data_IF_148420249799
#
_entry.id   IF_148420249799
#
_cell.length_a   1.000
_cell.length_b   1.000
_cell.length_c   1.000
_cell.angle_alpha   90.00
_cell.angle_beta   90.00
_cell.angle_gamma   90.00
#
_symmetry.space_group_name_H-M   'P 1'
#
loop_
_entity.id
_entity.type
_entity.pdbx_description
1 polymer ?
#
# COMPACT_ATOMS: atom_id res chain seq x y z
N UNK A 1 13.00 2.97 15.21
CA UNK A 1 12.49 1.61 14.64
C UNK A 1 11.27 1.37 15.50
N UNK A 2 9.47 1.71 14.47
CA UNK A 2 8.88 1.92 15.15
C UNK A 2 8.12 0.42 14.83
N UNK A 3 7.94 0.17 16.95
CA UNK A 3 7.61 -1.30 17.21
C UNK A 3 6.40 -1.92 16.85
N UNK A 4 5.35 -0.71 16.24
CA UNK A 4 4.09 -1.63 15.98
C UNK A 4 3.87 -1.94 14.28
N UNK A 5 5.00 -1.14 13.29
CA UNK A 5 5.62 -1.91 12.14
C UNK A 5 6.85 -2.66 11.65
N UNK A 6 7.60 -1.90 12.12
CA UNK A 6 8.89 -3.05 12.35
C UNK A 6 9.57 -3.40 13.53
N UNK A 7 10.40 -4.85 12.82
CA UNK A 7 11.70 -5.43 14.29
C UNK A 7 13.08 -5.27 13.52
N UNK A 8 14.06 -4.96 14.34
CA UNK A 8 15.31 -4.69 14.27
C UNK A 8 15.45 -6.55 13.80
N UNK A 9 14.87 -7.67 13.74
CA UNK A 9 15.14 -8.79 13.55
C UNK A 9 13.80 -10.07 13.78
N UNK A 10 13.66 -10.71 13.45
CA UNK A 10 12.68 -12.00 13.03
C UNK A 10 11.52 -11.00 12.78
N UNK A 11 11.46 -10.22 11.57
CA UNK A 11 10.26 -9.84 11.38
C UNK A 11 9.85 -10.68 9.98
N UNK A 12 8.23 -10.84 10.10
CA UNK A 12 7.84 -11.73 8.60
C UNK A 12 8.33 -11.05 7.48
N UNK A 13 8.95 -11.88 6.50
CA UNK A 13 9.03 -11.99 5.25
C UNK A 13 8.20 -12.23 3.77
N UNK A 14 6.56 -12.16 4.64
CA UNK A 14 5.58 -12.80 3.80
C UNK A 14 4.84 -11.37 2.68
N UNK A 15 5.52 -10.27 2.96
CA UNK A 15 5.27 -8.69 2.36
C UNK A 15 6.73 -8.62 1.72
N UNK A 16 6.50 -7.46 0.83
CA UNK A 16 7.28 -6.50 0.38
C UNK A 16 8.08 -5.32 1.03
N UNK A 17 8.37 -5.23 2.61
CA UNK A 17 8.77 -4.70 3.14
C UNK A 17 9.36 -4.97 4.13
N UNK A 18 10.73 -4.33 5.07
CA UNK A 18 11.26 -4.35 5.79
C UNK A 18 10.84 -4.92 7.18
N UNK A 19 11.39 -5.87 7.19
CA UNK A 19 11.95 -6.71 8.94
C UNK A 19 10.34 -6.35 9.37
N UNK A 20 8.59 -6.76 9.16
CA UNK A 20 7.87 -6.23 9.73
C UNK A 20 7.25 -7.16 10.56
N UNK A 21 6.82 -6.12 11.64
CA UNK A 21 6.56 -6.86 13.24
C UNK A 21 5.19 -7.16 13.62
N UNK A 22 4.57 -8.05 11.86
CA UNK A 22 3.08 -8.51 11.99
C UNK A 22 3.21 -9.77 11.64
N UNK A 23 2.14 -10.57 11.91
CA UNK A 23 1.48 -11.65 11.07
C UNK A 23 0.84 -11.07 10.11
N UNK A 24 0.84 -11.36 8.78
CA UNK A 24 0.02 -11.02 7.64
C UNK A 24 -0.59 -12.37 7.55
N UNK A 25 -1.99 -11.95 6.76
CA UNK A 25 -3.20 -12.70 6.73
C UNK A 25 -2.87 -13.16 5.35
N UNK A 26 -3.88 -14.32 4.81
CA UNK A 26 -3.84 -14.82 3.38
C UNK A 26 -4.29 -13.72 2.55
N UNK A 27 -3.56 -13.96 1.43
CA UNK A 27 -4.10 -13.02 0.14
C UNK A 27 -5.43 -13.37 0.33
N UNK A 28 -6.18 -14.52 0.00
CA UNK A 28 -7.23 -14.34 -0.58
C UNK A 28 -8.38 -14.82 0.97
N UNK A 29 -8.02 -14.10 2.07
CA UNK A 29 -8.99 -14.25 2.85
C UNK A 29 -9.80 -12.15 2.66
N UNK A 30 -9.08 -11.55 1.63
CA UNK A 30 -9.75 -10.19 1.13
C UNK A 30 -10.82 -10.48 0.08
N UNK A 31 -11.72 -9.67 0.35
CA UNK A 31 -12.99 -9.05 -1.10
C UNK A 31 -12.16 -7.64 -1.75
N UNK A 32 -11.95 -8.21 -2.92
CA UNK A 32 -11.76 -6.53 -3.57
C UNK A 32 -12.61 -6.32 -4.59
N UNK A 33 -12.21 -5.35 -5.02
CA UNK A 33 -13.16 -4.22 -6.06
C UNK A 33 -13.44 -5.08 -7.45
N UNK A 34 -12.50 -6.07 -7.72
CA UNK A 34 -12.41 -6.36 -9.00
C UNK A 34 -13.96 -7.55 -8.72
N UNK A 35 -14.05 -8.08 -7.49
CA UNK A 35 -15.52 -9.22 -7.11
C UNK A 35 -16.15 -8.57 -7.89
N UNK A 36 -16.37 -7.28 -7.71
CA UNK A 36 -18.15 -6.79 -8.27
C UNK A 36 -17.84 -6.51 -9.97
N UNK A 37 -17.29 -6.86 -10.92
CA UNK A 37 -17.22 -7.01 -12.32
C UNK A 37 -17.64 -5.65 -12.82
N UNK A 38 -17.24 -4.31 -12.26
CA UNK A 38 -17.19 -3.02 -12.96
C UNK A 38 -16.76 -3.57 -14.03
N UNK A 39 -17.26 -2.61 -15.02
CA UNK A 39 -17.44 -2.26 -16.45
C UNK A 39 -16.63 -1.18 -16.41
N UNK A 40 -16.45 -0.68 -15.07
CA UNK A 40 -14.93 0.96 -15.26
C UNK A 40 -14.02 0.46 -14.86
N UNK A 41 -13.48 -0.92 -15.02
CA UNK A 41 -12.16 -1.41 -14.10
C UNK A 41 -11.54 -1.83 -15.76
N UNK A 42 -9.97 -1.21 -15.93
CA UNK A 42 -9.35 -1.44 -17.44
C UNK A 42 -8.42 -2.13 -16.89
N UNK A 43 -7.91 -1.95 -15.88
CA UNK A 43 -6.85 -2.84 -15.54
C UNK A 43 -6.95 -4.56 -14.42
N UNK A 44 -6.07 -5.32 -14.67
CA UNK A 44 -6.30 -6.72 -13.82
C UNK A 44 -5.88 -6.11 -12.59
N UNK A 45 -6.61 -6.75 -11.66
CA UNK A 45 -6.45 -6.77 -10.14
C UNK A 45 -5.44 -8.10 -9.86
N UNK A 46 -4.45 -7.84 -9.13
CA UNK A 46 -3.83 -9.14 -8.34
C UNK A 46 -4.02 -9.21 -7.52
N UNK A 47 -4.31 -10.19 -6.66
CA UNK A 47 -4.27 -10.74 -5.11
C UNK A 47 -4.10 -9.21 -4.55
N UNK A 48 -4.42 -9.19 -3.04
CA UNK A 48 -4.29 -8.33 -1.47
C UNK A 48 -2.37 -9.09 -1.45
N UNK A 49 -1.45 -7.92 -1.50
CA UNK A 49 -0.16 -8.17 -1.33
C UNK A 49 0.82 -7.12 -1.23
N UNK A 50 2.01 -7.49 -1.91
CA UNK A 50 3.18 -6.10 -1.86
C UNK A 50 2.52 -5.41 -0.36
N UNK A 51 2.91 -3.90 -0.57
CA UNK A 51 3.13 -3.36 0.56
C UNK A 51 1.57 -3.39 1.20
N UNK A 52 0.76 -3.60 0.18
CA UNK A 52 -0.86 -3.29 1.05
C UNK A 52 -1.29 -4.19 2.00
N UNK A 53 -0.87 -6.05 2.19
CA UNK A 53 -1.05 -6.34 3.07
C UNK A 53 -0.85 -6.13 4.04
N UNK A 54 0.77 -6.12 4.22
CA UNK A 54 1.29 -5.13 5.64
C UNK A 54 0.52 -4.08 6.49
N UNK A 55 -0.35 -3.16 5.59
CA UNK A 55 -1.25 -2.00 6.34
C UNK A 55 -2.63 -3.12 6.55
N UNK A 56 -3.17 -3.78 6.21
CA UNK A 56 -3.76 -4.61 6.13
C UNK A 56 -3.67 -5.31 7.81
N UNK A 57 -2.76 -5.76 8.30
CA UNK A 57 -2.52 -6.39 9.23
C UNK A 57 -2.59 -5.52 10.51
N UNK A 58 -3.38 -4.28 10.39
CA UNK A 58 -3.60 -3.42 11.25
C UNK A 58 -4.99 -3.09 10.79
N UNK A 59 -5.39 -2.38 9.66
CA UNK A 59 -6.59 -2.39 8.85
C UNK A 59 -7.70 -2.93 8.85
N UNK A 60 -7.62 -4.68 8.38
CA UNK A 60 -8.58 -5.64 8.37
C UNK A 60 -9.29 -5.53 9.11
N UNK A 61 -9.30 -5.09 10.78
CA UNK A 61 -10.02 -5.29 11.84
C UNK A 61 -9.84 -6.52 12.54
N UNK A 62 -9.13 -7.76 11.98
CA UNK A 62 -9.29 -8.93 12.94
C UNK A 62 -8.04 -9.53 13.65
N UNK A 63 -6.92 -8.25 13.75
CA UNK A 63 -6.01 -8.36 14.13
C UNK A 63 -6.19 -7.10 15.66
N UNK A 64 -5.68 -7.36 16.75
CA UNK A 64 -5.02 -6.41 17.57
C UNK A 64 -3.67 -5.57 17.68
N UNK A 65 -3.84 -3.98 17.59
CA UNK A 65 -2.72 -3.36 17.86
C UNK A 65 -1.68 -4.01 17.89
N UNK A 66 -1.92 -4.57 19.14
CA UNK A 66 -0.47 -5.08 19.75
C UNK A 66 -0.26 -6.35 19.09
N UNK A 67 -0.79 -7.36 18.42
CA UNK A 67 -0.63 -8.61 18.25
C UNK A 67 0.93 -8.02 17.71
N UNK A 68 1.79 -7.88 17.55
CA UNK A 68 3.21 -7.95 17.27
C UNK A 68 4.54 -9.16 17.62
N UNK A 69 5.21 -9.81 16.44
CA UNK A 69 5.73 -10.56 16.68
C UNK A 69 7.53 -10.59 17.57
N UNK A 70 7.73 -8.72 17.93
CA UNK A 70 8.92 -8.85 18.79
C UNK A 70 7.81 -7.54 19.76
N UNK A 71 7.65 -7.58 20.98
CA UNK A 71 7.38 -6.76 21.95
C UNK A 71 8.41 -5.39 22.06
N UNK A 72 7.99 -4.44 21.86
CA UNK A 72 8.62 -2.95 22.67
C UNK A 72 9.41 -2.89 23.85
N UNK A 73 10.79 -2.23 23.38
CA UNK A 73 11.54 -2.56 24.58
C UNK A 73 12.88 -3.54 24.94
N UNK A 74 13.81 -3.30 25.01
CA UNK A 74 14.96 -4.65 25.45
C UNK A 74 14.71 -5.02 26.16
N UNK A 75 13.41 -5.69 26.66
CA UNK A 75 13.42 -6.41 28.34
C UNK A 75 13.17 -4.81 29.51
N UNK A 76 12.29 -3.89 28.67
CA UNK A 76 12.18 -2.92 29.64
C UNK A 76 10.26 -2.80 29.40
N UNK A 77 9.34 -2.99 30.50
CA UNK A 77 8.45 -3.00 30.57
C UNK A 77 7.59 -1.10 30.16
N UNK A 78 6.73 -0.96 29.36
CA UNK A 78 6.35 -0.08 28.68
C UNK A 78 5.38 0.16 29.24
N UNK A 79 4.70 1.09 29.88
CA UNK A 79 3.14 1.27 31.17
C UNK A 79 2.26 1.56 29.47
N UNK A 80 2.14 1.85 28.55
CA UNK A 80 1.41 1.72 27.59
C UNK A 80 1.04 0.56 26.21
N UNK A 81 2.24 -0.34 27.23
CA UNK A 81 1.88 -1.41 26.22
C UNK A 81 2.17 -2.59 27.72
N UNK A 82 1.44 -2.59 28.58
CA UNK A 82 1.80 -3.45 29.64
C UNK A 82 0.55 -4.70 29.40
N UNK A 83 1.68 -5.72 29.34
CA UNK A 83 0.52 -7.10 29.42
C UNK A 83 0.13 -7.51 27.89
N UNK A 84 0.78 -6.95 27.35
CA UNK A 84 0.42 -6.91 25.39
C UNK A 84 -0.84 -6.21 25.51
N UNK A 85 -1.75 -5.26 25.56
CA UNK A 85 -2.54 -4.19 25.41
C UNK A 85 -2.34 -3.30 25.11
N UNK A 86 -2.42 -3.07 23.96
CA UNK A 86 -2.16 -1.48 23.17
C UNK A 86 -3.30 -0.44 23.61
N UNK A 87 -3.37 0.35 24.63
CA UNK A 87 -4.52 1.17 25.00
C UNK A 87 -4.16 3.10 24.53
N UNK A 88 -5.30 2.95 23.23
CA UNK A 88 -4.97 4.45 22.94
C UNK A 88 -6.52 4.70 22.42
N UNK A 89 -6.70 5.68 21.67
CA UNK A 89 -8.11 6.45 21.66
C UNK A 89 -9.10 5.46 20.17
N UNK A 90 -10.13 5.66 19.77
CA UNK A 90 -10.40 4.77 18.53
C UNK A 90 -10.14 3.40 18.39
N UNK A 91 -10.21 2.75 19.42
CA UNK A 91 -9.87 1.16 19.81
C UNK A 91 -11.10 0.68 20.95
N UNK A 92 -11.18 -0.86 20.90
CA UNK A 92 -11.87 -1.64 21.39
C UNK A 92 -11.17 -2.61 22.18
N UNK A 93 -10.50 -3.23 22.99
CA UNK A 93 -10.08 -4.29 23.43
C UNK A 93 -8.72 -4.40 22.19
N UNK A 94 -7.87 -3.39 21.93
CA UNK A 94 -6.72 -3.11 21.04
C UNK A 94 -7.03 -3.61 19.79
N UNK A 95 -8.14 -3.45 19.09
CA UNK A 95 -8.60 -3.74 18.02
C UNK A 95 -9.23 -1.76 17.29
N UNK A 96 -8.58 -1.46 16.06
CA UNK A 96 -9.85 -0.69 15.64
C UNK A 96 -11.02 -0.31 15.75
N UNK A 97 -11.50 0.66 15.89
CA UNK A 97 -13.33 0.31 16.45
C UNK A 97 -13.80 -0.04 14.95
N UNK A 98 -14.98 -0.89 15.29
CA UNK A 98 -15.74 -1.10 14.08
C UNK A 98 -16.22 -0.31 13.63
N UNK A 99 -16.45 -0.05 11.96
CA UNK A 99 -16.68 1.23 11.35
C UNK A 99 -15.87 2.74 11.79
N UNK A 100 -14.90 2.77 12.69
CA UNK A 100 -13.68 3.56 12.04
C UNK A 100 -13.54 3.90 10.47
N UNK A 101 -13.83 5.10 10.02
CA UNK A 101 -12.41 4.74 8.61
C UNK A 101 -11.62 4.25 8.29
N UNK A 102 -10.72 4.28 9.73
CA UNK A 102 -9.30 3.16 9.62
C UNK A 102 -9.58 2.17 9.46
N UNK A 103 -10.89 1.43 10.00
CA UNK A 103 -10.79 -0.28 9.85
C UNK A 103 -11.70 -0.57 8.36
N UNK A 104 -10.96 -0.73 7.89
CA UNK A 104 -11.36 -1.18 6.06
C UNK A 104 -12.07 -3.07 6.42
N UNK A 105 -11.93 -3.66 7.26
CA UNK A 105 -12.39 -5.00 7.44
C UNK A 105 -11.57 -5.77 6.14
N UNK A 106 -11.96 -7.24 6.25
CA UNK A 106 -12.08 -7.95 4.85
C UNK A 106 -12.44 -7.90 3.70
N UNK A 107 -13.56 -7.08 3.78
CA UNK A 107 -14.45 -6.47 2.71
C UNK A 107 -13.38 -5.07 2.18
N UNK A 108 -12.56 -5.31 1.11
CA UNK A 108 -12.48 -3.69 0.46
C UNK A 108 -13.23 -3.73 -0.57
N UNK A 109 -14.32 -3.94 -0.83
CA UNK A 109 -15.04 -3.91 -1.99
C UNK A 109 -15.54 -2.85 -2.41
N UNK A 110 -15.85 -2.31 -1.48
CA UNK A 110 -16.00 -0.78 -1.38
C UNK A 110 -14.96 0.58 -1.41
N UNK A 111 -13.60 0.16 -0.96
CA UNK A 111 -12.84 0.66 -1.14
C UNK A 111 -11.73 1.00 -3.00
N UNK A 112 -10.54 1.99 -2.20
CA UNK A 112 -10.07 2.57 -4.02
C UNK A 112 -9.59 1.06 -4.02
N UNK A 113 -9.30 0.37 -5.52
CA UNK A 113 -8.67 -0.55 -5.82
C UNK A 113 -7.12 -0.56 -5.35
N UNK A 114 -6.77 -1.72 -5.01
CA UNK A 114 -5.43 -1.83 -4.45
C UNK A 114 -4.78 -3.24 -5.25
N UNK A 115 -3.36 -3.10 -5.44
CA UNK A 115 -2.94 -4.47 -6.00
C UNK A 115 -3.55 -4.19 -7.81
N UNK A 116 -3.79 -3.25 -8.78
CA UNK A 116 -4.22 -2.87 -9.46
C UNK A 116 -3.14 -2.75 -10.42
N UNK A 117 -2.96 -3.28 -11.25
CA UNK A 117 -2.16 -2.23 -12.73
C UNK A 117 -2.09 -1.14 -13.22
N UNK A 118 -1.07 -0.20 -12.93
CA UNK A 118 -1.48 1.65 -13.12
C UNK A 118 -1.95 1.74 -14.68
N UNK A 119 -2.86 2.22 -14.76
CA UNK A 119 -3.39 2.61 -16.38
C UNK A 119 -3.69 1.44 -17.06
N UNK A 120 -4.50 0.45 -16.41
CA UNK A 120 -4.99 -0.61 -16.99
C UNK A 120 -4.08 -1.80 -17.44
N UNK A 121 -2.84 -1.55 -17.20
CA UNK A 121 -1.54 -2.54 -17.76
C UNK A 121 -0.70 -1.07 -19.34
N UNK A 122 -0.29 -2.60 -19.86
CA UNK A 122 0.75 -2.00 -21.01
C UNK A 122 2.40 -1.83 -20.65
N UNK A 123 2.90 -1.30 -19.37
CA UNK A 123 3.94 -1.04 -18.71
C UNK A 123 4.62 -2.28 -18.33
N UNK A 124 5.65 -2.41 -18.40
CA UNK A 124 6.36 -3.36 -18.19
C UNK A 124 7.85 -3.16 -17.93
N UNK A 125 8.58 -3.69 -17.01
CA UNK A 125 10.21 -3.40 -16.72
C UNK A 125 11.01 -2.93 -18.36
N UNK A 126 10.43 -4.38 -19.27
CA UNK A 126 11.16 -4.37 -20.73
C UNK A 126 10.60 -3.13 -21.59
N UNK A 127 9.30 -2.46 -21.24
CA UNK A 127 9.32 -1.34 -22.00
C UNK A 127 8.28 -0.29 -20.57
N UNK A 128 8.92 0.62 -20.28
CA UNK A 128 8.86 1.08 -18.76
C UNK A 128 8.58 2.39 -18.82
N UNK A 129 8.11 3.07 -20.52
CA UNK A 129 7.75 4.04 -20.80
C UNK A 129 6.68 3.93 -21.45
N UNK A 130 5.73 2.50 -21.39
CA UNK A 130 4.97 1.99 -22.69
C UNK A 130 3.56 3.22 -22.77
N UNK A 131 2.66 3.08 -23.35
CA UNK A 131 1.31 3.72 -23.46
C UNK A 131 0.24 2.65 -22.39
N UNK A 132 -0.02 3.18 -21.62
CA UNK A 132 -1.17 2.48 -20.78
C UNK A 132 -2.59 2.24 -21.26
N UNK A 133 -3.27 1.07 -21.33
CA UNK A 133 -4.08 0.93 -21.52
C UNK A 133 -5.21 1.86 -21.40
N UNK A 134 -5.24 2.90 -20.34
CA UNK A 134 -6.25 4.08 -20.17
C UNK A 134 -5.27 5.11 -20.50
N UNK A 135 -5.92 6.22 -21.45
CA UNK A 135 -5.31 6.96 -22.03
C UNK A 135 -5.48 8.26 -21.15
N UNK A 136 -6.11 7.90 -20.12
CA UNK A 136 -6.47 9.43 -18.80
C UNK A 136 -5.28 9.33 -17.94
N UNK A 137 -4.34 8.49 -17.97
CA UNK A 137 -3.07 7.89 -16.94
C UNK A 137 -1.90 8.95 -17.78
N UNK A 138 -1.51 9.29 -16.66
CA UNK A 138 -0.03 10.22 -17.07
C UNK A 138 1.14 9.13 -17.05
N UNK A 139 1.92 9.35 -17.85
CA UNK A 139 3.38 8.47 -18.18
C UNK A 139 3.84 8.02 -17.25
N UNK A 140 3.99 7.12 -16.21
CA UNK A 140 4.95 7.24 -15.22
C UNK A 140 6.77 7.80 -14.81
N UNK A 141 6.89 8.04 -14.36
CA UNK A 141 8.29 8.61 -14.13
C UNK A 141 9.05 6.94 -13.92
N UNK A 142 10.51 6.72 -13.92
CA UNK A 142 10.93 4.96 -13.67
C UNK A 142 12.38 5.61 -13.57
N UNK A 143 12.97 4.50 -12.94
CA UNK A 143 14.55 4.44 -12.42
C UNK A 143 15.05 3.17 -12.17
N UNK A 144 16.17 2.56 -12.66
CA UNK A 144 16.37 1.57 -12.07
C UNK A 144 17.30 1.66 -10.77
N UNK A 145 16.22 0.71 -9.79
CA UNK A 145 17.42 0.68 -8.51
C UNK A 145 17.55 -0.75 -8.07
N UNK A 146 19.35 -0.65 -8.40
CA UNK A 146 19.96 -1.99 -8.38
C UNK A 146 19.13 -3.33 -9.34
N UNK A 147 19.07 -2.73 -10.51
CA UNK A 147 18.47 -4.13 -11.02
C UNK A 147 17.03 -4.40 -11.23
N UNK A 148 16.54 -3.55 -10.33
CA UNK A 148 14.80 -3.01 -10.28
C UNK A 148 14.20 -2.05 -10.66
N UNK A 149 13.65 -2.32 -11.72
CA UNK A 149 12.84 -1.12 -12.45
C UNK A 149 11.82 -0.60 -11.27
N UNK A 150 11.64 1.00 -10.74
CA UNK A 150 10.59 1.39 -9.99
C UNK A 150 9.71 2.52 -10.78
N UNK A 151 8.73 2.78 -10.82
CA UNK A 151 8.05 3.46 -11.09
C UNK A 151 7.10 4.37 -9.88
N UNK A 152 7.09 5.46 -9.96
CA UNK A 152 6.00 6.50 -9.49
C UNK A 152 5.22 7.81 -10.46
N UNK A 153 4.38 8.22 -9.94
CA UNK A 153 3.40 9.23 -10.82
C UNK A 153 4.04 10.72 -10.27
N UNK A 154 4.36 11.63 -10.78
CA UNK A 154 4.81 12.41 -10.43
C UNK A 154 3.97 13.81 -9.83
N UNK A 155 4.02 13.97 -8.43
CA UNK A 155 2.70 14.85 -7.66
C UNK A 155 2.69 16.11 -7.80
N UNK A 156 4.37 17.05 -8.85
CA UNK A 156 4.24 17.98 -9.12
C UNK A 156 3.74 18.39 -10.58
N UNK A 157 3.26 19.50 -10.16
CA UNK A 157 2.73 20.21 -11.71
C UNK A 157 3.90 20.14 -13.15
N UNK A 158 4.86 20.11 -12.49
CA UNK A 158 5.80 19.97 -13.60
C UNK A 158 7.03 19.04 -13.33
N UNK A 159 6.55 17.96 -13.94
CA UNK A 159 7.91 16.60 -13.86
C UNK A 159 9.22 16.96 -13.50
N UNK A 160 9.91 16.25 -12.54
CA UNK A 160 11.34 16.88 -12.60
C UNK A 160 12.03 15.68 -13.16
N UNK A 161 11.50 13.96 -12.57
CA UNK A 161 12.25 13.20 -13.40
C UNK A 161 12.72 12.83 -12.42
N UNK A 162 12.87 12.70 -11.15
CA UNK A 162 13.33 12.27 -10.18
C UNK A 162 12.20 11.87 -9.06
N UNK A 163 12.44 10.94 -8.37
CA UNK A 163 11.24 10.15 -7.20
C UNK A 163 11.29 10.79 -5.93
N UNK A 164 10.13 11.36 -5.65
CA UNK A 164 10.10 11.99 -4.37
C UNK A 164 9.14 11.54 -3.38
N UNK A 165 9.39 11.84 -2.05
CA UNK A 165 8.47 11.05 -1.14
C UNK A 165 7.15 11.53 -1.15
N UNK A 166 6.74 12.59 -2.00
CA UNK A 166 5.51 13.53 -1.95
C UNK A 166 4.63 12.89 -3.34
N UNK A 167 5.58 12.30 -4.63
CA UNK A 167 5.29 11.21 -5.87
C UNK A 167 4.35 10.28 -5.15
N UNK A 168 3.25 9.50 -6.25
CA UNK A 168 2.53 8.60 -6.03
C UNK A 168 3.38 6.92 -6.14
N UNK A 169 4.20 6.64 -5.64
CA UNK A 169 5.04 5.70 -5.70
C UNK A 169 4.03 4.29 -6.28
N UNK A 170 4.90 4.16 -7.48
CA UNK A 170 3.93 2.30 -7.67
C UNK A 170 4.71 1.61 -7.53
N UNK A 171 4.12 0.16 -7.14
CA UNK A 171 4.89 -0.93 -6.35
C UNK A 171 4.89 -1.89 -7.65
N UNK A 172 6.07 -1.97 -8.10
CA UNK A 172 6.87 -2.88 -9.19
C UNK A 172 6.63 -4.29 -8.21
N UNK A 173 5.55 -5.45 -9.28
CA UNK A 173 4.86 -7.06 -8.92
C UNK A 173 5.22 -7.73 -10.34
N UNK A 174 5.20 -8.69 -9.76
CA UNK A 174 5.90 -9.88 -11.00
C UNK A 174 4.32 -10.53 -10.53
N UNK A 175 2.79 -10.78 -11.41
CA UNK A 175 2.02 -12.00 -11.34
C UNK A 175 1.90 -12.65 -12.26
N UNK A 176 2.14 -14.04 -12.18
CA UNK A 176 2.07 -15.21 -13.49
C UNK A 176 0.64 -15.12 -14.19
N UNK A 177 -0.55 -14.50 -13.96
CA UNK A 177 -1.51 -14.63 -14.77
C UNK A 177 -2.22 -13.07 -15.03
N UNK A 178 -1.09 -11.72 -15.15
CA UNK A 178 -0.89 -10.63 -15.59
C UNK A 178 0.37 -10.68 -16.56
N UNK A 179 0.07 -10.38 -17.58
CA UNK A 179 0.91 -10.44 -18.27
C UNK A 179 2.44 -11.32 -18.19
N UNK A 180 1.77 -12.01 -18.61
CA UNK A 180 2.66 -13.48 -18.31
C UNK A 180 4.07 -13.42 -17.31
N UNK A 181 3.37 -12.55 -15.83
CA UNK A 181 4.50 -12.74 -15.13
C UNK A 181 5.21 -11.54 -14.98
N UNK A 182 5.31 -10.44 -16.14
CA UNK A 182 6.17 -9.53 -16.02
C UNK A 182 6.11 -8.21 -15.16
N UNK A 183 7.73 -8.01 -15.10
CA UNK A 183 7.16 -7.17 -13.60
C UNK A 183 6.96 -5.47 -14.34
N UNK A 184 6.27 -5.33 -13.57
CA UNK A 184 5.40 -3.74 -13.95
C UNK A 184 5.08 -3.31 -12.81
N UNK A 185 4.34 -1.66 -12.97
CA UNK A 185 3.82 -1.06 -11.89
C UNK A 185 2.46 -1.56 -11.53
N UNK A 186 2.22 -1.18 -10.33
CA UNK A 186 0.76 -1.55 -9.40
C UNK A 186 0.63 -0.30 -8.96
N UNK A 187 -1.23 -0.05 -8.16
CA UNK A 187 -1.33 1.01 -7.26
C UNK A 187 -1.58 0.19 -6.04
N UNK A 188 -0.66 0.68 -4.67
CA UNK A 188 -1.47 0.09 -4.20
C UNK A 188 -1.87 1.13 -2.13
N UNK A 189 -1.83 0.53 -1.63
CA UNK A 189 -2.19 1.60 -0.22
C UNK A 189 -1.27 2.68 0.01
N UNK A 190 0.28 2.37 -0.28
CA UNK A 190 1.11 2.99 0.13
C UNK A 190 1.40 3.37 -1.25
N UNK A 191 0.97 3.56 -2.56
CA UNK A 191 0.95 4.69 -3.64
C UNK A 191 0.49 6.18 -2.80
N UNK A 192 -0.36 6.13 -2.15
CA UNK A 192 -0.73 7.52 -1.88
C UNK A 192 -0.48 7.88 -0.24
N UNK A 193 -0.62 6.92 0.36
CA UNK A 193 0.00 6.81 2.25
C UNK A 193 1.11 6.53 2.07
N UNK A 194 2.02 7.50 3.31
CA UNK A 194 3.38 7.39 3.56
C UNK A 194 2.91 7.23 4.88
N UNK A 195 2.94 6.02 5.55
CA UNK A 195 3.23 5.88 6.78
C UNK A 195 4.05 6.57 7.79
N UNK A 196 5.30 6.61 7.60
CA UNK A 196 6.11 7.83 7.88
C UNK A 196 6.21 9.31 7.70
N UNK A 197 5.04 9.57 7.43
CA UNK A 197 4.58 11.24 7.51
C UNK A 197 4.06 11.38 8.38
N UNK A 198 3.57 13.02 8.96
CA UNK A 198 3.32 13.43 10.03
C UNK A 198 1.63 13.87 9.78
N UNK A 199 1.29 14.23 8.71
CA UNK A 199 0.06 13.79 7.93
C UNK A 199 -1.15 12.73 8.58
N UNK A 200 -1.90 13.13 9.65
CA UNK A 200 -3.42 12.45 9.65
C UNK A 200 -3.88 11.06 9.06
N UNK A 201 -4.05 11.30 8.02
CA UNK A 201 -4.74 10.52 6.86
C UNK A 201 -2.91 9.82 6.35
N UNK A 202 -2.00 10.10 6.91
CA UNK A 202 -0.58 9.44 6.24
C UNK A 202 -0.37 10.22 4.12
N UNK A 203 -1.79 10.51 3.76
CA UNK A 203 -1.05 11.32 2.55
C UNK A 203 -0.03 11.66 2.20
N UNK A 204 0.45 11.45 1.13
CA UNK A 204 2.03 11.89 0.32
C UNK A 204 1.89 13.12 -0.10
N UNK A 205 0.99 14.05 0.10
CA UNK A 205 0.58 15.10 -0.64
C UNK A 205 -0.70 15.31 -0.59
N UNK A 206 -1.14 17.03 -0.65
CA UNK A 206 -2.39 17.41 -0.03
C UNK A 206 -3.70 16.91 -1.39
N UNK A 207 -4.61 16.64 -0.71
CA UNK A 207 -5.37 16.49 -1.55
C UNK A 207 -6.46 18.14 -2.10
N UNK A 208 -5.78 18.83 -1.70
CA UNK A 208 -6.46 19.86 -2.04
C UNK A 208 -6.67 20.36 -3.79
N UNK A 209 -7.74 20.67 -3.99
CA UNK A 209 -8.02 20.61 -5.92
C UNK A 209 -7.87 19.19 -6.37
N UNK A 210 -8.05 17.93 -5.55
CA UNK A 210 -7.90 16.52 -6.02
C UNK A 210 -6.13 16.19 -6.59
N UNK A 211 -5.27 17.07 -6.20
CA UNK A 211 -4.31 16.75 -6.68
C UNK A 211 -3.55 15.36 -6.32
N UNK A 212 -4.19 14.16 -5.46
CA UNK A 212 -3.30 13.49 -5.37
C UNK A 212 -4.35 12.50 -6.69
N UNK A 213 -5.27 12.14 -6.82
CA UNK A 213 -5.74 11.81 -8.01
C UNK A 213 -5.42 12.50 -9.50
N UNK A 214 -5.10 13.85 -9.60
CA UNK A 214 -4.14 14.38 -10.72
C UNK A 214 -3.03 14.17 -11.29
N UNK A 215 -2.26 13.57 -9.81
CA UNK A 215 -0.78 13.11 -10.42
C UNK A 215 -0.94 11.99 -11.11
N UNK A 216 -2.00 10.87 -11.09
CA UNK A 216 -1.92 9.67 -11.84
C UNK A 216 -2.80 10.61 -13.49
N UNK A 217 -3.92 10.72 -13.13
CA UNK A 217 -4.83 11.17 -13.90
C UNK A 217 -4.89 12.43 -14.73
N UNK A 218 -4.69 12.23 -16.38
CA UNK A 218 -4.86 14.04 -17.15
C UNK A 218 -6.97 13.76 -17.50
N UNK A 219 -7.09 15.01 -16.50
CA UNK A 219 -9.09 15.15 -17.16
C UNK A 219 -8.95 16.60 -17.80
#
# INVERSE_FOLDING_TARGET
VCVFCHTPHGGSTSAAVPLWNRTLADPASYTTYATLNSATLEGAEAPVGSVSIACLSCHDGTQAMDTVLNEPGSGIDNPTYSAGVWSGANQTAGQLNVGAITNLTSDLSNDHPIGIQYGGGGITAAAPTAATNDPDFTTPGTTDLNGTTVWWADSETTPNGTREKTDMLLYTRSVAGIDSGALQPFVECASCHDPHTTNATFLRTSNDGSAVCLACHSK
#
